data_IF_935520315203
#
_entry.id   IF_935520315203
#
_cell.length_a   1.000
_cell.length_b   1.000
_cell.length_c   1.000
_cell.angle_alpha   90.00
_cell.angle_beta   90.00
_cell.angle_gamma   90.00
#
_symmetry.space_group_name_H-M   'P 1'
#
loop_
_entity.id
_entity.type
_entity.pdbx_description
1 polymer ?
#
# COMPACT_ATOMS: atom_id res chain seq x y z
N UNK A 1 8.33 -10.74 13.77
CA UNK A 1 7.44 -11.03 12.66
C UNK A 1 8.58 -10.81 11.61
N UNK A 2 8.53 -11.69 10.66
CA UNK A 2 9.25 -11.29 9.13
C UNK A 2 9.08 -10.28 8.49
N UNK A 3 9.81 -9.19 7.56
CA UNK A 3 9.18 -8.58 6.95
C UNK A 3 8.00 -8.59 6.14
N UNK A 4 7.71 -9.84 5.53
CA UNK A 4 7.37 -10.43 4.40
C UNK A 4 5.73 -10.73 4.91
N UNK A 5 5.74 -10.95 6.03
CA UNK A 5 4.66 -11.11 7.06
C UNK A 5 3.94 -10.27 7.30
N UNK A 6 4.73 -9.34 7.77
CA UNK A 6 4.36 -8.04 8.06
C UNK A 6 3.81 -7.11 7.21
N UNK A 7 4.19 -7.06 5.97
CA UNK A 7 3.38 -6.80 4.79
C UNK A 7 2.61 -7.00 3.88
N UNK A 8 2.12 -8.41 4.53
CA UNK A 8 1.11 -9.28 4.18
C UNK A 8 -0.36 -9.09 4.94
N UNK A 9 0.58 -8.89 6.37
CA UNK A 9 -0.90 -8.57 7.04
C UNK A 9 -1.10 -7.16 7.29
N UNK A 10 -0.59 -6.10 6.86
CA UNK A 10 -0.58 -4.59 6.52
C UNK A 10 -1.51 -4.35 5.05
N UNK A 11 -1.46 -5.26 4.33
CA UNK A 11 -2.11 -5.21 2.96
C UNK A 11 -3.42 -6.00 3.48
N UNK A 12 -3.57 -7.13 3.91
CA UNK A 12 -4.86 -7.51 4.27
C UNK A 12 -5.78 -6.73 5.14
N UNK A 13 -5.08 -6.14 6.62
CA UNK A 13 -5.81 -4.80 7.25
C UNK A 13 -6.62 -3.55 6.65
N UNK A 14 -5.30 -3.00 5.45
CA UNK A 14 -5.70 -2.01 4.95
C UNK A 14 -6.78 -2.55 3.90
N UNK A 15 -6.56 -3.63 2.95
CA UNK A 15 -7.68 -4.23 2.29
C UNK A 15 -9.40 -4.34 3.01
N UNK A 16 -9.04 -4.86 4.06
CA UNK A 16 -10.27 -4.32 4.85
C UNK A 16 -10.86 -3.47 5.35
N UNK A 17 -10.04 -2.79 5.47
CA UNK A 17 -10.94 -1.67 5.91
C UNK A 17 -11.32 -0.42 4.96
N UNK A 18 -10.43 -0.73 3.41
CA UNK A 18 -11.14 -0.16 2.42
C UNK A 18 -12.44 -0.30 2.24
N UNK A 19 -12.73 -1.72 2.07
CA UNK A 19 -14.16 -2.35 1.85
C UNK A 19 -15.00 -2.23 2.66
N UNK A 20 -14.66 -1.96 4.44
CA UNK A 20 -15.30 -1.18 5.27
C UNK A 20 -15.62 -0.26 5.10
N UNK A 21 -14.83 1.10 4.51
CA UNK A 21 -14.90 1.88 4.28
C UNK A 21 -14.40 3.14 3.28
N UNK A 22 -15.03 2.72 1.85
CA UNK A 22 -14.84 2.92 0.66
C UNK A 22 -14.35 4.58 0.29
N UNK A 23 -15.24 4.91 1.00
CA UNK A 23 -15.67 6.89 1.12
C UNK A 23 -14.03 7.28 1.30
N UNK A 24 -13.85 6.56 2.84
CA UNK A 24 -12.34 7.05 3.40
C UNK A 24 -10.85 7.00 2.31
N UNK A 25 -11.19 5.63 1.85
CA UNK A 25 -10.36 5.60 0.65
C UNK A 25 -10.39 6.77 -0.43
N UNK A 26 -11.27 6.78 -1.01
CA UNK A 26 -11.73 7.56 -1.93
C UNK A 26 -11.06 9.39 -1.66
N UNK A 27 -11.82 9.61 -0.76
CA UNK A 27 -11.45 11.02 -0.29
C UNK A 27 -9.93 10.94 0.50
N UNK A 28 -9.62 10.10 0.75
CA UNK A 28 -7.83 10.27 0.92
C UNK A 28 -7.22 10.33 -0.36
N UNK A 29 -7.72 9.77 -1.74
CA UNK A 29 -6.86 10.01 -2.57
C UNK A 29 -7.05 10.76 -3.02
N UNK A 30 -8.48 11.93 -3.69
CA UNK A 30 -8.74 13.04 -3.76
C UNK A 30 -7.96 14.08 -2.72
N UNK A 31 -8.02 14.10 -1.56
CA UNK A 31 -7.05 14.86 -0.48
C UNK A 31 -5.47 15.02 -0.57
N UNK A 32 -4.74 13.85 -0.89
CA UNK A 32 -3.50 13.89 -1.24
C UNK A 32 -2.97 14.02 -2.66
N UNK A 33 -3.93 14.62 -3.32
CA UNK A 33 -3.76 14.94 -5.01
C UNK A 33 -4.52 16.45 -4.90
N UNK A 34 -4.60 17.09 -3.72
CA UNK A 34 -5.13 18.34 -3.38
C UNK A 34 -4.39 19.48 -2.98
N UNK A 35 -4.16 20.42 -3.41
CA UNK A 35 -3.44 21.76 -2.78
C UNK A 35 -3.34 21.77 -1.10
N UNK A 36 -4.47 21.35 -0.47
CA UNK A 36 -4.92 20.88 0.61
C UNK A 36 -3.70 20.00 1.74
N UNK A 37 -3.15 19.12 0.62
CA UNK A 37 -2.29 18.25 1.60
C UNK A 37 -1.33 18.93 2.16
N UNK A 38 -0.75 20.23 1.66
CA UNK A 38 0.00 21.16 1.99
C UNK A 38 0.01 21.92 2.92
N UNK A 39 -1.24 22.30 3.57
CA UNK A 39 -2.01 23.25 4.84
C UNK A 39 -0.81 22.89 5.87
N UNK A 40 -0.91 24.12 6.97
CA UNK A 40 0.11 23.99 8.04
C UNK A 40 -0.26 23.07 9.10
N UNK A 41 -1.81 22.91 9.11
CA UNK A 41 -2.43 22.13 10.09
C UNK A 41 -1.63 20.85 10.09
N UNK A 42 -1.53 20.36 8.98
CA UNK A 42 -1.51 19.06 8.66
C UNK A 42 -0.08 18.41 8.98
N UNK A 43 -0.43 17.49 10.48
CA UNK A 43 0.53 17.33 11.05
C UNK A 43 0.99 16.12 10.63
N UNK A 44 2.56 15.54 11.03
CA UNK A 44 3.58 14.20 10.74
C UNK A 44 2.10 13.24 11.62
N UNK A 45 2.07 12.43 11.30
CA UNK A 45 0.95 11.54 12.09
C UNK A 45 1.78 10.44 12.56
N UNK A 46 1.28 9.47 13.87
CA UNK A 46 2.33 8.47 14.49
C UNK A 46 2.74 7.52 13.43
N UNK A 47 1.09 7.11 12.79
CA UNK A 47 1.61 6.16 11.49
C UNK A 47 2.53 6.24 10.76
N UNK A 48 3.08 7.59 10.22
CA UNK A 48 4.03 7.68 8.98
C UNK A 48 5.64 7.17 9.93
N UNK A 49 5.42 7.31 11.24
CA UNK A 49 6.85 6.93 12.02
C UNK A 49 6.66 5.91 12.23
N UNK A 50 5.74 5.15 12.56
CA UNK A 50 5.75 3.28 12.72
C UNK A 50 5.98 2.43 11.14
N UNK A 51 5.60 3.17 10.05
CA UNK A 51 5.83 2.96 8.49
C UNK A 51 7.54 2.93 8.28
N UNK A 52 8.06 4.35 8.60
CA UNK A 52 9.62 4.45 8.69
C UNK A 52 10.01 3.54 9.22
N UNK A 53 10.17 3.46 10.60
CA UNK A 53 10.34 2.21 11.81
C UNK A 53 10.32 0.76 10.91
N UNK A 54 8.96 0.37 10.56
CA UNK A 54 8.68 -0.99 10.27
C UNK A 54 10.44 -1.31 8.88
N UNK A 55 9.95 -0.30 8.02
CA UNK A 55 11.16 -0.49 6.48
C UNK A 55 12.24 -0.27 7.15
N UNK A 56 12.85 0.69 8.00
CA UNK A 56 14.36 0.76 8.69
C UNK A 56 14.57 -0.77 9.54
N UNK A 57 13.69 -1.40 9.73
CA UNK A 57 14.28 -2.85 10.36
C UNK A 57 14.22 -3.63 9.42
N UNK A 58 13.48 -3.52 8.56
CA UNK A 58 13.63 -4.87 7.86
C UNK A 58 15.05 -4.48 6.70
N UNK A 59 15.29 -3.63 6.46
CA UNK A 59 16.54 -2.90 5.80
C UNK A 59 18.00 -3.51 6.83
N UNK A 60 17.56 -3.34 8.15
CA UNK A 60 18.42 -3.64 9.35
C UNK A 60 18.93 -5.19 9.59
N UNK A 61 17.51 -5.77 9.06
CA UNK A 61 18.00 -7.50 8.95
C UNK A 61 18.13 -8.02 7.70
N UNK A 62 18.69 -6.93 6.44
CA UNK A 62 18.93 -7.71 5.45
C UNK A 62 17.49 -8.53 5.09
N UNK A 63 16.66 -8.34 5.17
CA UNK A 63 14.78 -8.82 4.68
C UNK A 63 14.80 -8.24 3.04
N UNK A 64 15.52 -7.28 3.36
CA UNK A 64 15.01 -6.35 1.78
C UNK A 64 16.29 -5.21 0.97
N UNK A 65 16.28 -4.90 -0.07
CA UNK A 65 16.84 -4.25 -0.41
C UNK A 65 16.92 -2.71 0.11
N UNK A 66 18.19 -2.15 0.63
CA UNK A 66 18.15 -0.42 1.27
C UNK A 66 18.25 0.29 0.05
N UNK A 67 16.96 0.83 -0.54
CA UNK A 67 16.47 1.54 -1.58
C UNK A 67 15.71 2.72 -0.94
N UNK A 68 15.67 3.79 -1.61
CA UNK A 68 15.02 5.43 -1.26
C UNK A 68 13.26 4.64 -0.65
N UNK A 69 13.23 5.29 0.31
CA UNK A 69 11.82 5.43 0.51
C UNK A 69 10.64 5.28 -0.13
N UNK A 70 10.60 6.17 -1.69
CA UNK A 70 10.02 6.63 -2.68
C UNK A 70 9.61 5.44 -3.69
N UNK A 71 10.75 4.72 -3.52
CA UNK A 71 10.73 3.40 -4.22
C UNK A 71 10.41 2.00 -3.91
N UNK A 72 10.81 2.28 -2.65
CA UNK A 72 9.97 1.25 -1.36
C UNK A 72 8.51 1.01 -1.76
N UNK A 73 8.11 2.07 -1.52
CA UNK A 73 6.70 2.56 -1.02
C UNK A 73 6.02 2.52 -2.73
N UNK A 74 6.24 2.86 -3.71
CA UNK A 74 5.76 2.41 -5.04
C UNK A 74 5.47 1.12 -5.21
N UNK A 75 6.50 0.39 -5.27
CA UNK A 75 7.01 -1.21 -5.02
C UNK A 75 5.87 -1.81 -4.48
N UNK A 76 5.81 -1.70 -2.57
CA UNK A 76 5.72 -2.26 -1.71
C UNK A 76 3.95 -2.10 -1.65
N UNK A 77 3.35 -0.84 -2.29
CA UNK A 77 1.59 -0.67 -2.00
C UNK A 77 1.33 0.50 -3.51
N UNK A 78 2.01 0.58 -4.41
CA UNK A 78 1.84 0.59 -5.96
C UNK A 78 0.31 0.09 -6.54
N UNK A 79 0.92 -1.19 -6.66
CA UNK A 79 0.03 -2.45 -7.24
C UNK A 79 -0.75 -2.48 -6.49
N UNK A 80 -0.77 -2.90 -4.89
CA UNK A 80 -2.18 -2.74 -3.97
C UNK A 80 -2.93 -2.16 -4.35
N UNK A 81 -2.23 -0.77 -4.14
CA UNK A 81 -3.48 0.47 -4.40
C UNK A 81 -4.44 0.53 -5.95
N UNK A 82 -3.49 0.05 -7.05
CA UNK A 82 -3.97 0.36 -7.99
C UNK A 82 -4.94 -0.88 -7.99
N UNK A 83 -4.75 -1.89 -7.90
CA UNK A 83 -5.86 -3.08 -7.71
C UNK A 83 -6.85 -2.75 -6.99
N UNK A 84 -6.81 -2.11 -5.96
CA UNK A 84 -7.87 -1.86 -5.10
C UNK A 84 -9.16 -0.87 -5.45
N UNK A 85 -8.32 0.10 -6.40
CA UNK A 85 -8.88 1.13 -6.92
C UNK A 85 -9.70 0.41 -8.18
N UNK A 86 -9.32 -0.79 -8.92
CA UNK A 86 -9.95 -1.27 -10.46
C UNK A 86 -10.90 -2.38 -9.40
N UNK A 87 -10.92 -2.43 -8.16
CA UNK A 87 -11.71 -3.20 -7.24
C UNK A 87 -13.31 -2.51 -6.99
N UNK A 88 -12.75 -1.27 -6.47
CA UNK A 88 -13.94 -0.35 -5.98
C UNK A 88 -14.44 0.26 -6.94
N UNK A 89 -14.05 0.25 -8.11
CA UNK A 89 -14.40 1.18 -9.59
C UNK A 89 -14.88 -0.05 -10.34
N UNK A 90 -15.38 -1.17 -10.14
CA UNK A 90 -15.71 -2.41 -10.44
C UNK A 90 -15.72 -2.26 -12.45
N UNK A 91 -14.08 -1.82 -12.56
CA UNK A 91 -13.51 -1.24 -13.81
C UNK A 91 -11.98 -1.58 -13.99
N UNK A 92 -10.88 -2.12 -14.48
CA UNK A 92 -10.06 -2.48 -14.93
C UNK A 92 -9.54 -1.52 -16.42
N UNK A 93 -8.53 -1.28 -16.84
CA UNK A 93 -8.34 -0.34 -18.09
C UNK A 93 -8.70 -1.09 -18.89
N UNK A 94 -9.35 -2.15 -19.66
CA UNK A 94 -9.89 -2.27 -20.44
C UNK A 94 -11.27 -2.38 -20.47
N UNK A 95 -11.76 -1.11 -18.83
CA UNK A 95 -13.56 -1.15 -19.14
C UNK A 95 -13.85 -2.36 -18.37
N UNK A 96 -12.92 -3.57 -18.48
CA UNK A 96 -13.56 -5.25 -17.78
C UNK A 96 -14.10 -4.91 -16.26
N UNK A 97 -15.00 -6.07 -15.88
CA UNK A 97 -15.54 -5.80 -14.26
C UNK A 97 -14.15 -6.74 -13.79
N UNK A 98 -13.71 -6.02 -12.62
CA UNK A 98 -12.78 -6.60 -11.64
C UNK A 98 -12.97 -6.40 -10.37
N UNK A 99 -12.90 -8.00 -9.47
CA UNK A 99 -12.91 -8.40 -8.35
C UNK A 99 -11.52 -8.72 -7.77
N UNK A 100 -11.32 -7.82 -6.53
CA UNK A 100 -9.97 -8.23 -6.40
C UNK A 100 -10.12 -9.31 -4.84
N UNK A 101 -10.20 -10.74 -5.21
CA UNK A 101 -9.84 -11.88 -4.68
C UNK A 101 -8.63 -11.94 -3.43
N UNK A 102 -8.76 -12.60 -2.52
CA UNK A 102 -7.37 -13.03 -1.58
C UNK A 102 -6.20 -13.63 -2.77
N UNK A 103 -6.55 -14.60 -3.33
CA UNK A 103 -6.19 -14.80 -4.76
C UNK A 103 -5.17 -14.28 -5.68
N UNK A 104 -6.10 -13.30 -6.00
CA UNK A 104 -5.22 -12.57 -6.75
C UNK A 104 -4.60 -11.32 -6.19
N UNK A 105 -4.38 -10.53 -5.01
CA UNK A 105 -4.32 -9.99 -4.11
C UNK A 105 -2.82 -10.78 -3.71
N UNK A 106 -3.09 -11.85 -3.24
CA UNK A 106 -1.51 -12.62 -2.98
C UNK A 106 -0.86 -13.41 -4.26
N UNK A 107 -1.25 -13.05 -5.20
CA UNK A 107 -0.51 -13.38 -6.72
C UNK A 107 0.39 -11.80 -7.06
N UNK A 108 0.09 -11.20 -6.55
CA UNK A 108 0.40 -9.27 -6.73
C UNK A 108 1.49 -9.11 -5.68
N UNK A 109 1.13 -9.94 -3.95
CA UNK A 109 2.20 -9.61 -3.24
C UNK A 109 3.19 -10.79 -3.61
N UNK A 110 3.41 -11.88 -4.08
CA UNK A 110 4.40 -12.78 -4.27
C UNK A 110 5.09 -12.38 -5.56
N UNK A 111 4.63 -11.37 -6.15
CA UNK A 111 5.39 -10.21 -7.48
C UNK A 111 6.20 -9.49 -6.58
N UNK A 112 5.25 -8.40 -5.64
CA UNK A 112 6.22 -7.29 -5.33
C UNK A 112 7.29 -7.74 -3.99
N UNK A 113 6.90 -8.60 -3.57
CA UNK A 113 7.92 -9.56 -2.57
C UNK A 113 9.26 -10.36 -3.41
N UNK A 114 9.12 -10.72 -4.80
CA UNK A 114 10.40 -11.08 -5.47
C UNK A 114 10.89 -9.77 -5.73
N UNK A 115 10.34 -8.60 -5.65
CA UNK A 115 11.16 -7.12 -6.52
C UNK A 115 11.77 -6.89 -5.22
N UNK A 116 11.46 -7.07 -3.86
CA UNK A 116 11.83 -6.19 -2.64
C UNK A 116 12.65 -7.04 -1.83
N UNK A 117 12.62 -8.74 -2.11
CA UNK A 117 13.63 -9.28 -1.18
C UNK A 117 14.89 -9.38 -1.72
N UNK A 118 15.93 -9.48 -0.79
CA UNK A 118 17.22 -9.86 -1.41
C UNK A 118 17.64 -11.19 -1.49
#
# INVERSE_FOLDING_TARGET
MKFEEGLWLQWKNRYRHILKHPMYFHFSEQFRNSPLIRHRDIRDNRFQKSMKEFLYHAVQRKEIEDVPAEIFWSLAYGPFYTLVKFHLDDSSMTGKSFSLTDYKMKQAFALVMRALKR
#
